data_IF_817335545178
#
_entry.id   IF_817335545178
#
_cell.length_a   1.000
_cell.length_b   1.000
_cell.length_c   1.000
_cell.angle_alpha   90.00
_cell.angle_beta   90.00
_cell.angle_gamma   90.00
#
_symmetry.space_group_name_H-M   'P 1'
#
loop_
_entity.id
_entity.type
_entity.pdbx_description
1 polymer ?
#
# COMPACT_ATOMS: atom_id res chain seq x y z
N UNK A 1 16.89 -0.14 -7.37
CA UNK A 1 15.90 -0.83 -6.59
C UNK A 1 15.35 -0.66 -5.77
N UNK A 2 15.52 -0.27 -4.10
CA UNK A 2 15.01 0.01 -3.09
C UNK A 2 14.71 1.31 -3.35
N UNK A 3 15.76 2.29 -3.34
CA UNK A 3 15.86 3.84 -4.29
C UNK A 3 14.67 4.24 -5.09
N UNK A 4 14.55 3.51 -6.37
CA UNK A 4 13.52 3.98 -7.24
C UNK A 4 12.58 3.49 -6.76
N UNK A 5 12.17 2.45 -5.80
CA UNK A 5 10.94 2.42 -5.73
C UNK A 5 10.04 2.67 -4.61
N UNK A 6 11.15 3.38 -3.66
CA UNK A 6 10.90 4.81 -2.38
C UNK A 6 10.61 5.89 -3.57
N UNK A 7 11.43 6.17 -4.64
CA UNK A 7 10.99 7.81 -5.68
C UNK A 7 9.50 7.41 -6.26
N UNK A 8 9.65 6.17 -6.61
CA UNK A 8 8.21 6.45 -7.56
C UNK A 8 6.60 6.25 -6.51
N UNK A 9 7.14 5.33 -5.38
CA UNK A 9 5.99 5.65 -3.98
C UNK A 9 5.28 6.89 -3.58
N UNK A 10 6.78 8.22 -3.56
CA UNK A 10 6.57 9.48 -3.05
C UNK A 10 6.05 10.46 -4.32
N UNK A 11 6.93 9.54 -5.41
CA UNK A 11 6.17 10.87 -6.76
C UNK A 11 4.15 10.25 -6.66
N UNK A 12 4.06 9.29 -6.40
CA UNK A 12 2.81 9.10 -6.81
C UNK A 12 1.89 9.62 -5.87
N UNK A 13 2.40 9.77 -4.14
CA UNK A 13 1.67 10.36 -3.28
C UNK A 13 1.95 11.73 -3.66
N UNK A 14 3.14 12.62 -4.13
CA UNK A 14 2.65 13.93 -4.64
C UNK A 14 1.66 13.69 -5.03
N UNK A 15 1.89 13.35 -5.91
CA UNK A 15 0.06 13.47 -7.32
C UNK A 15 -0.95 13.05 -6.65
N UNK A 16 -1.10 12.30 -5.57
CA UNK A 16 -2.27 11.79 -4.69
C UNK A 16 -3.24 13.16 -4.17
N UNK A 17 -1.93 13.60 -3.41
CA UNK A 17 -2.52 15.24 -2.47
C UNK A 17 -2.65 16.15 -3.75
N UNK A 18 -1.69 16.55 -4.58
CA UNK A 18 -2.15 17.50 -5.38
C UNK A 18 -3.70 17.41 -6.32
N UNK A 19 -3.83 16.19 -6.24
CA UNK A 19 -5.24 16.16 -6.58
C UNK A 19 -6.12 16.58 -6.03
N UNK A 20 -6.00 16.04 -4.50
CA UNK A 20 -6.62 16.41 -3.62
C UNK A 20 -7.01 17.65 -3.55
N UNK A 21 -5.95 18.51 -3.43
CA UNK A 21 -5.57 20.14 -3.72
C UNK A 21 -6.82 20.61 -4.17
N UNK A 22 -6.49 19.65 -5.59
CA UNK A 22 -7.13 21.16 -6.74
C UNK A 22 -8.25 20.48 -6.64
N UNK A 23 -8.90 19.42 -6.31
CA UNK A 23 -10.26 18.88 -5.92
C UNK A 23 -11.30 20.07 -5.55
N UNK A 24 -10.00 19.87 -3.62
CA UNK A 24 -11.13 19.82 -2.42
C UNK A 24 -10.42 21.29 -1.98
N UNK A 25 -9.19 21.90 -2.43
CA UNK A 25 -8.96 22.85 -1.43
C UNK A 25 -8.21 22.36 -0.32
N UNK A 26 -7.95 21.57 0.06
CA UNK A 26 -7.46 21.01 0.87
C UNK A 26 -6.78 19.58 0.93
N UNK A 27 -5.79 19.31 1.97
CA UNK A 27 -4.78 18.12 1.91
C UNK A 27 -6.35 16.60 2.14
N UNK A 28 -5.19 15.30 1.78
CA UNK A 28 -6.27 14.23 1.43
C UNK A 28 -7.05 14.25 3.13
N UNK A 29 -8.16 13.42 2.87
CA UNK A 29 -9.24 13.30 4.04
C UNK A 29 -9.59 12.11 4.01
N UNK A 30 -9.64 10.96 5.27
CA UNK A 30 -10.43 10.29 5.37
C UNK A 30 -11.31 9.90 6.97
N UNK A 31 -12.20 9.62 6.45
CA UNK A 31 -13.26 9.15 7.64
C UNK A 31 -12.92 7.70 8.31
N UNK A 32 -12.13 6.99 7.71
CA UNK A 32 -11.86 5.83 8.06
C UNK A 32 -10.78 5.87 8.95
N UNK A 33 -9.44 7.15 8.86
CA UNK A 33 -8.76 7.21 10.18
C UNK A 33 -8.77 8.40 11.38
N UNK A 34 -10.06 8.62 11.48
CA UNK A 34 -10.82 9.51 12.06
C UNK A 34 -10.58 8.70 14.04
N UNK A 35 -10.19 9.36 14.88
CA UNK A 35 -9.41 8.75 15.71
C UNK A 35 -8.06 8.40 16.45
N UNK A 36 -7.75 7.82 15.17
CA UNK A 36 -6.98 6.88 15.18
C UNK A 36 -5.52 7.93 15.08
N UNK A 37 -4.09 7.81 15.95
CA UNK A 37 -3.41 8.74 16.14
C UNK A 37 -2.29 8.67 14.88
N UNK A 38 -1.64 9.66 14.47
CA UNK A 38 -0.69 9.86 13.77
C UNK A 38 0.11 10.66 13.79
N UNK A 39 1.15 10.92 12.96
CA UNK A 39 2.25 11.98 12.95
C UNK A 39 1.90 12.89 11.35
N UNK A 40 1.12 12.10 10.84
CA UNK A 40 0.35 12.56 9.14
C UNK A 40 -0.51 13.45 9.54
N UNK A 41 -1.55 13.57 10.59
CA UNK A 41 -2.66 14.34 10.86
C UNK A 41 -2.26 15.83 11.39
N UNK A 42 -2.60 16.47 9.62
CA UNK A 42 -2.27 18.33 9.83
C UNK A 42 -3.58 18.60 10.18
N UNK A 43 -4.90 18.17 10.29
CA UNK A 43 -6.19 18.95 11.03
C UNK A 43 -7.02 17.38 11.27
N UNK A 44 -8.20 17.80 11.88
CA UNK A 44 -9.42 16.97 12.31
C UNK A 44 -10.73 17.82 12.08
N UNK A 45 -11.37 17.72 11.11
CA UNK A 45 -12.60 18.43 10.88
C UNK A 45 -13.75 17.39 10.49
N UNK A 46 -14.72 17.53 11.46
CA UNK A 46 -15.93 16.78 11.43
C UNK A 46 -15.42 15.22 12.02
N UNK A 47 -15.80 14.49 10.84
CA UNK A 47 -15.44 13.33 11.76
C UNK A 47 -14.06 12.45 10.89
N UNK A 48 -13.58 13.56 10.04
CA UNK A 48 -12.45 13.07 9.56
C UNK A 48 -11.01 13.87 9.75
N UNK A 49 -10.09 13.38 8.98
CA UNK A 49 -8.68 13.71 9.87
C UNK A 49 -8.17 14.41 8.37
N UNK A 50 -7.55 15.02 7.93
CA UNK A 50 -6.48 15.66 7.25
C UNK A 50 -5.18 15.33 6.86
N UNK A 51 -4.97 14.34 6.17
CA UNK A 51 -3.19 14.28 6.45
C UNK A 51 -2.47 14.74 5.01
N UNK A 52 -1.04 14.76 5.67
CA UNK A 52 0.23 14.67 4.61
C UNK A 52 1.38 13.66 4.98
N UNK A 53 1.89 13.36 3.77
CA UNK A 53 2.92 12.31 4.25
C UNK A 53 3.66 12.55 5.12
N UNK A 54 4.96 12.10 5.98
CA UNK A 54 5.64 12.16 7.30
C UNK A 54 6.61 11.56 6.96
N UNK A 55 8.41 11.60 7.06
CA UNK A 55 9.13 10.56 7.18
C UNK A 55 9.24 9.69 8.08
N UNK A 56 9.03 8.17 7.65
CA UNK A 56 9.51 7.17 8.57
C UNK A 56 10.21 7.29 9.46
N UNK A 57 9.83 7.24 10.65
CA UNK A 57 10.79 7.91 11.64
C UNK A 57 11.33 5.99 12.26
N UNK A 58 10.83 5.01 11.96
CA UNK A 58 11.27 3.67 12.75
C UNK A 58 12.68 3.38 11.77
N UNK A 59 13.16 2.04 12.27
CA UNK A 59 14.11 0.90 11.73
C UNK A 59 13.81 0.84 9.98
N UNK A 60 13.88 0.85 9.02
CA UNK A 60 13.42 0.91 7.97
C UNK A 60 13.74 -0.57 7.44
N UNK A 61 13.24 -1.14 7.98
CA UNK A 61 13.46 -3.21 7.78
C UNK A 61 11.98 -3.97 8.11
N UNK A 62 12.49 -5.21 7.61
CA UNK A 62 10.75 -6.00 7.74
C UNK A 62 11.31 -7.39 8.56
N UNK A 63 12.58 -7.20 9.57
CA UNK A 63 13.30 -8.07 9.74
C UNK A 63 12.27 -9.06 10.54
N UNK A 64 11.36 -8.30 11.42
CA UNK A 64 10.30 -9.83 12.31
C UNK A 64 9.32 -10.36 11.17
N UNK A 65 9.49 -9.67 10.12
CA UNK A 65 8.52 -10.76 9.05
C UNK A 65 9.44 -11.90 8.70
N UNK A 66 10.61 -11.52 8.41
CA UNK A 66 12.07 -12.40 7.74
C UNK A 66 12.24 -13.66 8.84
N UNK A 67 12.50 -12.98 10.22
CA UNK A 67 13.20 -14.06 11.17
C UNK A 67 11.63 -15.17 11.28
N UNK A 68 10.70 -14.32 11.55
CA UNK A 68 9.46 -15.20 11.93
C UNK A 68 8.83 -16.76 11.07
N UNK A 69 9.58 -16.28 9.79
CA UNK A 69 9.44 -17.25 8.26
C UNK A 69 10.44 -17.95 7.61
N UNK A 70 11.50 -17.35 8.24
CA UNK A 70 12.94 -17.64 8.10
C UNK A 70 13.27 -17.45 6.46
N UNK A 71 12.93 -16.31 5.78
CA UNK A 71 13.12 -16.04 4.53
C UNK A 71 13.66 -14.77 4.38
N UNK A 72 14.14 -14.35 3.26
CA UNK A 72 14.59 -13.05 2.79
C UNK A 72 13.68 -12.33 1.82
N UNK A 73 12.97 -11.07 1.98
CA UNK A 73 12.14 -10.10 1.20
C UNK A 73 12.59 -9.63 0.09
N UNK A 74 11.95 -9.72 -0.80
CA UNK A 74 12.58 -8.74 -2.22
C UNK A 74 12.20 -7.35 -1.29
N UNK A 75 13.64 -6.60 -2.22
CA UNK A 75 13.94 -5.23 -1.23
C UNK A 75 12.60 -4.27 -1.61
N UNK A 76 11.91 -4.83 -2.13
CA UNK A 76 11.04 -3.52 -3.01
C UNK A 76 9.60 -3.39 -2.06
N UNK A 77 9.42 -4.50 -1.43
CA UNK A 77 8.44 -4.62 -0.43
C UNK A 77 8.99 -4.06 0.93
N UNK A 78 10.09 -4.06 1.80
CA UNK A 78 10.51 -3.00 2.65
C UNK A 78 10.52 -1.50 2.33
N UNK A 79 10.45 -1.18 0.90
CA UNK A 79 11.40 -0.08 0.28
C UNK A 79 9.63 0.42 0.14
N UNK A 80 8.35 -0.13 0.03
CA UNK A 80 7.19 0.12 0.27
C UNK A 80 6.86 0.43 1.63
N UNK A 81 6.86 -0.30 2.26
CA UNK A 81 6.48 -0.27 3.59
C UNK A 81 7.28 1.08 4.47
N UNK A 82 8.22 1.58 4.61
CA UNK A 82 9.14 2.12 4.83
C UNK A 82 9.69 3.08 4.42
N UNK A 83 9.03 3.50 3.19
CA UNK A 83 9.30 4.69 2.66
C UNK A 83 8.91 6.33 3.36
N UNK A 84 7.57 5.89 4.30
CA UNK A 84 7.17 6.70 4.42
C UNK A 84 5.65 6.03 5.46
N UNK A 85 5.78 7.26 6.69
CA UNK A 85 3.88 7.20 7.38
C UNK A 85 3.27 8.29 5.97
N UNK A 86 2.22 7.19 5.79
CA UNK A 86 0.76 7.57 5.02
C UNK A 86 -0.74 6.81 5.02
N UNK A 87 -1.55 8.08 4.46
CA UNK A 87 -2.89 7.25 4.64
C UNK A 87 -3.11 6.34 3.31
N UNK A 88 -3.71 5.61 3.68
CA UNK A 88 -4.16 4.50 2.19
C UNK A 88 -4.20 5.29 1.10
N UNK A 89 -4.20 5.12 -0.34
CA UNK A 89 -4.42 5.74 -1.67
C UNK A 89 -5.38 5.16 -2.20
N UNK A 90 -6.31 5.78 -2.85
CA UNK A 90 -6.86 5.22 -3.75
C UNK A 90 -6.35 5.27 -5.31
N UNK A 91 -6.02 3.72 -5.88
CA UNK A 91 -5.93 4.30 -7.51
C UNK A 91 -6.32 3.52 -8.29
N UNK A 92 -5.84 3.17 -9.22
CA UNK A 92 -6.38 2.71 -10.33
C UNK A 92 -5.21 2.06 -11.20
N UNK A 93 -5.03 0.87 -11.58
CA UNK A 93 -3.91 0.57 -12.65
C UNK A 93 -4.81 -0.58 -13.62
N UNK A 94 -4.86 -0.06 -14.95
CA UNK A 94 -5.66 -0.28 -15.87
C UNK A 94 -7.11 0.15 -15.17
N UNK A 95 -7.62 -1.12 -15.27
CA UNK A 95 -9.09 -1.33 -15.02
C UNK A 95 -9.59 -1.31 -13.66
N UNK A 96 -8.50 -1.70 -12.92
CA UNK A 96 -8.30 -2.29 -11.54
C UNK A 96 -8.32 -1.04 -11.01
N UNK A 97 -9.56 -1.00 -10.01
CA UNK A 97 -9.53 -0.29 -8.75
C UNK A 97 -9.24 -0.63 -7.44
N UNK A 98 -8.38 0.05 -6.79
CA UNK A 98 -7.43 -0.74 -5.96
C UNK A 98 -6.93 0.60 -4.52
N UNK A 99 -7.07 0.61 -3.30
CA UNK A 99 -6.51 0.87 -2.77
C UNK A 99 -4.84 0.65 -2.11
N UNK A 100 -4.18 1.29 -2.19
CA UNK A 100 -2.56 1.15 -1.97
C UNK A 100 -2.62 1.23 0.07
N UNK A 101 -2.02 -0.27 0.55
CA UNK A 101 -2.04 0.00 1.66
C UNK A 101 -0.47 1.45 2.22
N UNK A 102 -0.89 1.64 3.15
CA UNK A 102 0.56 2.19 4.10
C UNK A 102 0.29 2.21 5.35
N UNK A 103 1.41 2.64 5.51
CA UNK A 103 1.81 2.93 7.15
C UNK A 103 1.08 3.49 7.84
N UNK A 104 0.47 4.28 8.86
CA UNK A 104 -0.05 5.39 9.29
C UNK A 104 0.48 5.85 10.64
N UNK A 105 1.32 4.69 11.57
CA UNK A 105 1.51 5.13 12.68
C UNK A 105 2.63 3.64 12.98
N UNK A 106 3.54 3.89 14.35
CA UNK A 106 4.00 2.36 14.92
C UNK A 106 3.13 1.85 14.78
N UNK A 107 1.93 1.51 15.74
CA UNK A 107 1.43 0.59 16.02
C UNK A 107 0.55 -0.29 14.53
N UNK A 108 0.25 0.77 13.60
CA UNK A 108 0.16 0.04 12.46
C UNK A 108 1.00 -0.60 11.97
N UNK A 109 2.43 0.19 12.02
CA UNK A 109 3.39 -0.68 11.34
C UNK A 109 3.88 -2.36 12.01
N UNK A 110 3.67 -2.62 13.48
CA UNK A 110 3.45 -3.44 14.34
C UNK A 110 2.11 -4.37 13.51
N UNK A 111 0.99 -3.90 13.39
CA UNK A 111 -0.04 -5.06 12.66
C UNK A 111 0.41 -5.50 11.36
N UNK A 112 0.92 -4.29 10.79
CA UNK A 112 0.64 -4.70 9.20
C UNK A 112 1.95 -6.10 9.25
N UNK A 113 3.16 -6.16 10.19
CA UNK A 113 4.05 -7.23 10.03
C UNK A 113 3.27 -8.13 10.74
N UNK A 114 2.37 -8.55 12.09
CA UNK A 114 1.88 -9.44 12.35
C UNK A 114 0.85 -9.45 10.82
N UNK A 115 0.40 -9.29 10.39
CA UNK A 115 -0.55 -9.57 9.16
C UNK A 115 -0.17 -9.88 7.85
N UNK A 116 1.37 -9.16 7.50
CA UNK A 116 2.34 -10.04 6.71
C UNK A 116 2.88 -11.59 7.45
N UNK A 117 3.06 -11.67 8.57
CA UNK A 117 3.62 -13.35 8.81
C UNK A 117 2.35 -14.06 8.81
N UNK A 118 1.23 -13.40 9.29
CA UNK A 118 -0.35 -14.58 8.75
C UNK A 118 -0.52 -14.92 7.74
N UNK A 119 -0.67 -13.74 6.70
CA UNK A 119 -0.61 -14.06 5.37
C UNK A 119 0.98 -15.03 4.68
N UNK A 120 2.03 -15.13 5.09
CA UNK A 120 2.83 -15.64 4.82
C UNK A 120 3.14 -17.23 4.98
N UNK A 121 2.20 -17.36 6.30
CA UNK A 121 2.07 -18.91 7.12
C UNK A 121 0.71 -19.07 6.12
N UNK A 122 -0.29 -18.78 5.94
CA UNK A 122 -1.08 -18.85 4.65
C UNK A 122 -0.58 -19.64 3.81
N UNK A 123 0.05 -18.96 3.37
CA UNK A 123 0.82 -19.78 1.80
C UNK A 123 1.65 -20.82 1.61
N UNK A 124 2.40 -20.73 2.77
CA UNK A 124 2.96 -22.01 3.18
C UNK A 124 2.16 -23.19 3.80
N UNK A 125 1.22 -23.42 4.28
CA UNK A 125 0.60 -24.18 4.45
C UNK A 125 -0.24 -24.93 3.30
N UNK A 126 -0.91 -23.99 2.56
CA UNK A 126 -1.17 -24.01 0.99
C UNK A 126 -0.01 -24.71 -0.02
N UNK A 127 0.81 -24.57 0.32
CA UNK A 127 2.15 -24.79 -0.22
C UNK A 127 2.20 -23.89 -1.71
N UNK A 128 1.75 -22.79 -1.56
CA UNK A 128 1.56 -21.52 -2.33
C UNK A 128 3.20 -20.45 -2.59
N UNK A 129 3.41 -19.88 -3.78
CA UNK A 129 4.41 -19.05 -3.46
C UNK A 129 4.53 -17.75 -2.49
N UNK A 130 5.64 -17.46 -1.62
CA UNK A 130 5.13 -16.86 -0.97
C UNK A 130 4.89 -15.11 -1.50
N UNK A 131 4.17 -14.48 -1.23
CA UNK A 131 3.80 -13.19 -1.27
C UNK A 131 3.32 -11.79 -0.57
N UNK A 132 3.83 -10.90 -0.59
CA UNK A 132 3.15 -9.98 0.11
C UNK A 132 2.39 -8.84 -0.18
N UNK A 133 1.14 -8.48 0.42
CA UNK A 133 0.41 -7.70 -0.51
C UNK A 133 0.55 -6.14 -0.04
N UNK A 134 0.25 -5.52 -0.93
CA UNK A 134 0.30 -4.01 -0.95
C UNK A 134 -0.91 -3.42 -1.09
N UNK A 135 -1.61 -3.78 -1.99
CA UNK A 135 -3.12 -3.12 -2.21
C UNK A 135 -4.55 -3.95 -1.93
N UNK A 136 -5.57 -3.15 -1.43
CA UNK A 136 -6.81 -3.97 -1.14
C UNK A 136 -7.56 -3.60 -2.54
N UNK A 137 -8.27 -4.56 -3.22
CA UNK A 137 -9.62 -4.33 -4.38
C UNK A 137 -10.60 -3.84 -3.52
N UNK A 138 -11.61 -3.88 -4.57
CA UNK A 138 -13.37 -3.82 -4.38
C UNK A 138 -13.67 -4.93 -4.01
N UNK A 139 -12.64 -6.33 -4.48
CA UNK A 139 -13.13 -7.38 -4.45
C UNK A 139 -12.52 -7.78 -2.90
N UNK A 140 -13.42 -8.06 -2.00
CA UNK A 140 -12.92 -8.62 -0.92
C UNK A 140 -11.82 -9.84 -1.19
N UNK A 141 -12.39 -10.78 -2.21
CA UNK A 141 -11.52 -12.18 -2.32
C UNK A 141 -9.82 -11.68 -2.90
N UNK A 142 -9.86 -10.43 -3.56
CA UNK A 142 -8.85 -10.12 -4.42
C UNK A 142 -7.69 -8.82 -3.89
N UNK A 143 -6.33 -8.96 -3.73
CA UNK A 143 -5.45 -8.44 -3.07
C UNK A 143 -4.45 -8.31 -4.39
N UNK A 144 -3.74 -7.11 -4.41
CA UNK A 144 -2.78 -7.18 -5.06
C UNK A 144 -1.29 -6.88 -4.44
N UNK A 145 -0.37 -8.15 -4.37
CA UNK A 145 0.79 -8.49 -3.96
C UNK A 145 2.25 -8.35 -4.86
N UNK A 146 3.54 -8.34 -4.22
CA UNK A 146 4.53 -8.25 -4.41
C UNK A 146 5.24 -10.04 -4.64
N UNK A 147 4.87 -10.76 -5.45
CA UNK A 147 5.75 -11.90 -5.61
C UNK A 147 7.07 -12.24 -4.99
N UNK A 148 7.38 -12.64 -3.88
CA UNK A 148 8.52 -12.71 -3.27
C UNK A 148 9.55 -13.56 -3.90
N UNK A 149 9.38 -14.29 -4.75
CA UNK A 149 10.48 -15.26 -6.37
C UNK A 149 10.99 -14.04 -7.16
N UNK A 150 10.14 -13.62 -7.42
CA UNK A 150 9.61 -13.24 -9.12
C UNK A 150 10.14 -11.26 -8.89
N UNK A 151 9.66 -11.08 -7.87
CA UNK A 151 9.34 -9.27 -7.69
C UNK A 151 8.62 -8.76 -8.67
N UNK A 152 7.35 -9.62 -9.12
CA UNK A 152 6.26 -9.41 -9.71
C UNK A 152 5.55 -8.90 -9.02
N UNK A 153 4.65 -7.68 -9.27
CA UNK A 153 3.32 -6.94 -8.88
C UNK A 153 2.09 -7.96 -9.52
N UNK A 154 1.42 -8.73 -8.94
CA UNK A 154 0.23 -9.43 -8.98
C UNK A 154 -1.57 -9.29 -8.37
N UNK A 155 -2.23 -9.51 -9.10
CA UNK A 155 -3.39 -9.75 -8.95
C UNK A 155 -3.73 -11.09 -8.14
N UNK A 156 -3.92 -11.27 -7.29
CA UNK A 156 -4.22 -12.63 -6.67
C UNK A 156 -5.47 -12.80 -5.53
N UNK A 157 -6.16 -14.14 -6.02
CA UNK A 157 -6.86 -14.81 -4.74
C UNK A 157 -6.22 -15.33 -3.72
N UNK A 158 -5.78 -15.12 -2.36
CA UNK A 158 -5.70 -15.65 -1.83
C UNK A 158 -6.46 -16.91 -0.99
N UNK A 159 -5.81 -18.00 -0.93
CA UNK A 159 -6.33 -19.34 -1.09
C UNK A 159 -6.48 -20.20 -2.10
N UNK A 160 -6.21 -19.99 -3.57
CA UNK A 160 -6.74 -20.03 -4.67
C UNK A 160 -5.47 -20.14 -5.43
N UNK A 161 -5.24 -21.11 -6.75
CA UNK A 161 -4.56 -20.89 -7.80
C UNK A 161 -4.61 -19.62 -8.35
N UNK A 162 -5.67 -18.52 -8.46
CA UNK A 162 -5.69 -17.65 -9.44
C UNK A 162 -4.89 -16.72 -8.91
N UNK A 163 -4.03 -16.22 -10.48
CA UNK A 163 -3.24 -14.76 -10.41
C UNK A 163 -2.92 -14.58 -11.46
N UNK A 164 -2.74 -12.93 -11.31
CA UNK A 164 -2.24 -12.33 -12.65
C UNK A 164 -1.21 -11.13 -12.66
N UNK A 165 -0.06 -11.38 -13.80
CA UNK A 165 0.71 -10.89 -13.50
C UNK A 165 0.13 -8.93 -13.46
N UNK A 166 0.70 -7.76 -12.98
CA UNK A 166 0.11 -6.50 -13.13
C UNK A 166 1.39 -5.85 -14.05
N UNK A 167 2.46 -5.74 -13.06
CA UNK A 167 3.62 -5.06 -14.04
C UNK A 167 4.53 -5.38 -13.13
N UNK A 168 6.27 -5.84 -14.03
CA UNK A 168 7.08 -6.44 -14.23
C UNK A 168 7.51 -6.43 -12.74
N UNK A 169 7.48 -5.22 -12.31
CA UNK A 169 8.14 -4.90 -10.92
C UNK A 169 7.68 -3.93 -10.48
N UNK A 170 7.85 -3.45 -8.64
CA UNK A 170 6.96 -2.41 -8.17
C UNK A 170 7.05 -0.84 -8.77
N UNK A 171 8.38 -0.49 -9.19
CA UNK A 171 8.20 0.35 -9.81
C UNK A 171 7.53 0.92 -10.68
N UNK A 172 7.43 0.06 -11.87
CA UNK A 172 6.89 -0.07 -12.96
C UNK A 172 5.34 0.10 -12.96
N UNK A 173 4.59 -0.14 -11.62
CA UNK A 173 3.50 -0.75 -11.10
C UNK A 173 2.97 0.90 -10.62
N UNK A 174 3.67 1.21 -9.87
CA UNK A 174 3.78 2.62 -8.99
C UNK A 174 3.78 3.37 -10.04
N UNK A 175 4.84 3.70 -10.72
CA UNK A 175 4.72 4.79 -12.32
C UNK A 175 3.52 5.17 -12.79
N UNK A 176 2.89 3.77 -13.03
CA UNK A 176 1.80 3.19 -14.23
C UNK A 176 0.19 3.48 -13.37
N UNK A 177 -0.06 3.90 -12.09
CA UNK A 177 -0.99 4.11 -10.86
C UNK A 177 -1.71 5.79 -11.23
N UNK A 178 -2.79 5.72 -11.58
CA UNK A 178 -3.62 7.00 -11.78
C UNK A 178 -4.56 7.11 -10.42
N UNK A 179 -4.25 8.02 -10.12
CA UNK A 179 -5.06 8.55 -8.74
C UNK A 179 -6.61 8.89 -8.81
N UNK A 180 -7.48 8.56 -7.97
CA UNK A 180 -9.25 7.71 -8.16
C UNK A 180 -9.22 8.90 -6.76
N UNK A 181 -9.32 9.80 -6.90
CA UNK A 181 -10.55 10.39 -5.56
C UNK A 181 -11.81 9.46 -4.80
N UNK A 182 -11.54 9.42 -3.90
CA UNK A 182 -12.53 8.69 -3.22
C UNK A 182 -14.13 9.85 -3.02
N UNK A 183 -15.14 8.98 -2.97
CA UNK A 183 -16.15 10.13 -3.07
C UNK A 183 -16.74 10.70 -4.07
N UNK A 184 -15.68 11.15 -5.46
CA UNK A 184 -16.27 11.59 -6.90
C UNK A 184 -16.17 10.74 -7.80
N UNK A 185 -17.20 10.76 -8.39
CA UNK A 185 -18.04 9.90 -9.36
C UNK A 185 -17.26 10.33 -10.36
N UNK A 186 -16.20 9.75 -11.17
CA UNK A 186 -15.53 9.76 -12.17
C UNK A 186 -16.56 9.82 -13.48
N UNK A 187 -16.82 11.35 -13.51
CA UNK A 187 -17.33 12.04 -14.80
C UNK A 187 -16.69 12.12 -16.00
N UNK A 188 -16.61 10.73 -16.32
CA UNK A 188 -16.02 10.43 -17.29
C UNK A 188 -17.21 10.89 -18.54
N UNK A 189 -17.02 11.86 -19.31
CA UNK A 189 -18.09 12.05 -20.39
C UNK A 189 -17.08 11.84 -21.46
#
# INVERSE_FOLDING_TARGET
MMQQTVDALREFTARYCDAWQQRTGHAPASEALYGVPSPCIIATQANEVWWQPQPFTLPATLEAVERALEITLQDDITAFYTAQFAGDMTARFAHLELSLLQVWSEEDFLRLQENLIGHLIMKRRLKQTPTLFIAATESEQEIVSICNLTGEVILEQPGTKKREILAENTQIFLKNLQVVMPGFADNCQ
#
